data_IF_485505665764
#
_entry.id   IF_485505665764
#
_cell.length_a   1.000
_cell.length_b   1.000
_cell.length_c   1.000
_cell.angle_alpha   90.00
_cell.angle_beta   90.00
_cell.angle_gamma   90.00
#
_symmetry.space_group_name_H-M   'P 1'
#
loop_
_entity.id
_entity.type
_entity.pdbx_description
1 polymer ?
#
# COMPACT_ATOMS: atom_id res chain seq x y z
N UNK A 1 -7.40 -0.95 -18.87
CA UNK A 1 -6.09 -0.57 -18.51
C UNK A 1 -6.13 0.92 -19.04
N UNK A 2 -5.23 1.55 -18.03
CA UNK A 2 -5.07 2.72 -18.04
C UNK A 2 -3.53 2.43 -18.58
N UNK A 3 -3.45 3.49 -20.01
CA UNK A 3 -2.27 3.56 -20.95
C UNK A 3 -1.57 4.78 -20.34
N UNK A 4 -0.34 4.55 -19.79
CA UNK A 4 -0.05 6.09 -19.45
C UNK A 4 1.48 6.39 -19.96
N UNK A 5 1.66 7.64 -20.67
CA UNK A 5 2.62 8.13 -21.61
C UNK A 5 3.46 9.21 -20.86
N UNK A 6 4.76 9.37 -21.11
CA UNK A 6 5.34 10.63 -20.74
C UNK A 6 6.72 11.01 -21.91
N UNK A 7 5.86 12.35 -22.63
CA UNK A 7 6.35 13.09 -23.60
C UNK A 7 7.86 14.03 -22.61
N UNK A 8 9.10 13.94 -23.32
CA UNK A 8 9.97 14.78 -22.82
C UNK A 8 10.14 16.32 -23.25
N UNK A 9 9.63 16.72 -23.62
CA UNK A 9 9.27 18.03 -24.17
C UNK A 9 7.90 19.08 -23.07
N UNK A 10 8.94 20.08 -22.31
CA UNK A 10 8.52 21.24 -21.37
C UNK A 10 7.23 21.51 -22.04
N UNK A 11 6.30 21.18 -21.76
CA UNK A 11 4.55 21.44 -21.81
C UNK A 11 3.87 20.73 -20.66
N UNK A 12 2.97 21.78 -20.33
CA UNK A 12 2.46 21.21 -18.68
C UNK A 12 1.23 19.86 -19.33
N UNK A 13 1.39 18.92 -17.95
CA UNK A 13 0.33 18.11 -18.19
C UNK A 13 -0.83 18.36 -17.42
N UNK A 14 -2.20 18.61 -18.20
CA UNK A 14 -3.61 19.11 -17.53
C UNK A 14 -4.48 17.53 -17.33
N UNK A 15 -4.16 17.03 -16.26
CA UNK A 15 -5.32 16.06 -15.97
C UNK A 15 -6.67 15.78 -16.34
N UNK A 16 -6.99 14.49 -16.03
CA UNK A 16 -8.59 13.98 -16.33
C UNK A 16 -9.20 14.47 -14.83
N UNK A 17 -10.05 15.68 -15.52
CA UNK A 17 -11.41 15.39 -14.71
C UNK A 17 -12.75 15.00 -15.11
N UNK A 18 -13.13 14.03 -13.99
CA UNK A 18 -14.19 13.05 -14.29
C UNK A 18 -14.96 14.15 -13.50
N UNK A 19 -16.42 14.98 -14.02
CA UNK A 19 -17.43 15.70 -13.73
C UNK A 19 -18.40 14.26 -13.96
N UNK A 20 -19.05 14.32 -13.24
CA UNK A 20 -20.79 13.60 -13.18
C UNK A 20 -21.03 12.94 -14.52
N UNK A 21 -21.18 11.98 -14.40
CA UNK A 21 -21.52 10.77 -16.32
C UNK A 21 -20.47 10.59 -16.86
N UNK A 22 -19.38 10.29 -16.27
CA UNK A 22 -18.35 9.97 -16.89
C UNK A 22 -18.18 10.34 -18.12
N UNK A 23 -17.86 11.37 -18.35
CA UNK A 23 -17.11 12.24 -19.00
C UNK A 23 -15.69 12.30 -18.76
N UNK A 24 -14.61 12.06 -19.56
CA UNK A 24 -13.53 12.57 -18.80
C UNK A 24 -13.05 13.40 -20.00
N UNK A 25 -12.57 14.80 -19.64
CA UNK A 25 -11.86 15.62 -20.75
C UNK A 25 -10.29 15.66 -20.37
N UNK A 26 -10.00 15.45 -21.39
CA UNK A 26 -8.26 15.74 -21.41
C UNK A 26 -8.12 16.94 -21.87
N UNK A 27 -7.28 17.97 -21.43
CA UNK A 27 -6.88 19.28 -21.20
C UNK A 27 -5.25 18.50 -21.85
N UNK A 28 -4.89 19.23 -23.61
CA UNK A 28 -4.15 18.71 -24.55
C UNK A 28 -2.92 19.30 -24.23
N UNK A 29 -1.75 19.08 -23.48
CA UNK A 29 -0.55 19.24 -22.79
C UNK A 29 -0.19 17.70 -22.51
N UNK A 30 0.10 17.02 -23.28
CA UNK A 30 0.98 15.75 -22.88
C UNK A 30 0.33 14.27 -22.76
N UNK A 31 0.61 13.42 -23.28
CA UNK A 31 0.09 12.44 -23.14
C UNK A 31 1.45 11.26 -22.61
N UNK A 32 0.94 10.56 -21.82
CA UNK A 32 1.59 9.08 -21.31
C UNK A 32 1.93 8.37 -22.62
N UNK A 33 3.07 7.78 -22.72
CA UNK A 33 3.04 6.55 -23.55
C UNK A 33 3.45 5.22 -23.18
N UNK A 34 3.05 4.27 -23.26
CA UNK A 34 3.21 3.17 -23.01
C UNK A 34 4.94 2.45 -23.19
N UNK A 35 5.66 2.70 -22.37
CA UNK A 35 7.12 2.49 -23.31
C UNK A 35 7.59 1.53 -22.40
N UNK A 36 6.72 0.14 -21.96
CA UNK A 36 7.24 -0.96 -21.91
C UNK A 36 8.03 -1.58 -22.61
N UNK A 37 7.78 -1.77 -23.81
CA UNK A 37 8.48 -2.63 -24.76
C UNK A 37 9.65 -2.19 -25.18
N UNK A 38 10.06 -0.67 -24.89
CA UNK A 38 11.05 0.08 -25.33
C UNK A 38 12.36 0.05 -24.07
N UNK A 39 11.47 -0.25 -23.20
CA UNK A 39 12.46 -0.28 -21.90
C UNK A 39 12.53 -1.71 -21.58
N UNK A 40 11.70 -2.58 -21.06
CA UNK A 40 11.78 -3.51 -21.05
C UNK A 40 11.89 -5.06 -22.06
N UNK A 41 11.39 -4.27 -23.34
CA UNK A 41 11.11 -5.41 -24.44
C UNK A 41 12.66 -6.32 -24.60
N UNK A 42 13.48 -6.09 -24.02
CA UNK A 42 14.87 -6.68 -24.43
C UNK A 42 15.48 -7.72 -23.27
N UNK A 43 14.89 -7.66 -22.12
CA UNK A 43 14.86 -8.35 -20.64
C UNK A 43 13.67 -9.72 -21.04
N UNK A 44 14.63 -10.61 -20.91
CA UNK A 44 13.99 -12.07 -21.36
C UNK A 44 13.16 -12.81 -19.94
N UNK A 45 13.30 -12.35 -18.96
CA UNK A 45 13.13 -12.42 -17.75
C UNK A 45 11.40 -11.88 -17.42
N UNK A 46 11.43 -10.45 -18.39
CA UNK A 46 10.47 -9.81 -18.12
C UNK A 46 9.49 -10.21 -19.01
N UNK A 47 9.66 -10.55 -19.86
CA UNK A 47 8.95 -11.20 -20.86
C UNK A 47 8.31 -12.49 -20.87
N UNK A 48 9.14 -13.59 -20.50
CA UNK A 48 8.91 -14.48 -19.61
C UNK A 48 7.73 -14.71 -18.42
N UNK A 49 8.00 -13.76 -17.43
CA UNK A 49 7.24 -13.86 -16.51
C UNK A 49 6.49 -13.13 -16.49
N UNK A 50 6.18 -11.65 -17.09
CA UNK A 50 5.06 -10.63 -16.96
C UNK A 50 4.23 -10.69 -18.10
N UNK A 51 4.80 -10.92 -19.20
CA UNK A 51 4.00 -10.53 -20.59
C UNK A 51 3.05 -11.98 -20.44
N UNK A 52 3.37 -13.13 -19.08
CA UNK A 52 2.08 -14.46 -19.59
C UNK A 52 1.23 -13.70 -18.34
N UNK A 53 -0.05 -14.14 -18.91
CA UNK A 53 -1.19 -13.54 -18.27
C UNK A 53 -1.13 -14.88 -16.96
N UNK A 54 -2.68 -14.20 -16.07
CA UNK A 54 -2.42 -14.62 -15.00
C UNK A 54 -3.41 -16.32 -15.23
N UNK A 55 -3.97 -16.55 -16.47
CA UNK A 55 -4.57 -17.82 -16.91
C UNK A 55 -3.32 -19.24 -17.43
N UNK A 56 -2.05 -18.35 -18.09
CA UNK A 56 -0.50 -19.25 -18.45
C UNK A 56 -0.30 -19.66 -16.98
N UNK A 57 -0.27 -18.93 -15.94
CA UNK A 57 -0.01 -19.04 -14.58
C UNK A 57 -0.53 -19.64 -14.02
N UNK A 58 -1.72 -19.56 -13.64
CA UNK A 58 -3.20 -20.90 -13.18
C UNK A 58 -2.89 -21.76 -13.24
N UNK A 59 -2.96 -21.98 -14.62
CA UNK A 59 -2.53 -23.83 -15.04
C UNK A 59 -1.40 -24.30 -15.04
N UNK A 60 -0.39 -23.61 -14.28
CA UNK A 60 1.08 -24.11 -14.12
C UNK A 60 1.57 -24.57 -12.75
N UNK A 61 1.01 -23.30 -11.86
CA UNK A 61 1.06 -23.27 -10.52
C UNK A 61 0.22 -23.80 -9.98
N UNK A 62 0.44 -25.29 -9.00
CA UNK A 62 -0.57 -25.11 -8.60
C UNK A 62 -1.27 -24.85 -7.04
N UNK A 63 -2.55 -24.02 -7.08
CA UNK A 63 -2.73 -23.54 -6.02
C UNK A 63 -3.51 -24.54 -5.02
N UNK A 64 -3.14 -25.81 -4.75
CA UNK A 64 -3.38 -26.67 -3.77
C UNK A 64 -2.00 -26.39 -2.71
N UNK A 65 -1.27 -26.10 -2.67
CA UNK A 65 -0.11 -25.71 -2.53
C UNK A 65 -0.07 -24.50 -1.35
N UNK A 66 -1.29 -23.42 -1.89
CA UNK A 66 -1.01 -22.44 -0.93
C UNK A 66 -0.63 -20.92 -1.70
N UNK A 67 -0.26 -22.07 -3.18
CA UNK A 67 0.26 -20.39 -4.19
C UNK A 67 -0.83 -19.23 -4.31
N UNK A 68 -0.82 -18.29 -4.45
CA UNK A 68 -1.69 -17.13 -5.09
C UNK A 68 -1.34 -16.44 -5.96
N UNK A 69 -1.60 -16.46 -7.51
CA UNK A 69 -1.48 -15.75 -8.88
C UNK A 69 -2.19 -14.38 -8.70
N UNK A 70 -3.01 -13.66 -7.64
CA UNK A 70 -3.95 -13.17 -7.61
C UNK A 70 -3.22 -11.53 -8.14
N UNK A 71 -2.22 -11.81 -8.12
CA UNK A 71 -1.75 -9.97 -8.98
C UNK A 71 -1.65 -9.00 -7.82
N UNK A 72 -1.88 -9.14 -6.64
CA UNK A 72 -1.84 -8.47 -5.54
C UNK A 72 -0.19 -8.31 -4.61
N UNK A 73 0.64 -8.42 -5.90
CA UNK A 73 2.16 -8.80 -5.01
C UNK A 73 2.55 -6.88 -5.51
N UNK A 74 3.44 -5.90 -4.42
CA UNK A 74 4.00 -4.65 -4.26
C UNK A 74 4.99 -4.77 -4.65
N UNK A 75 5.30 -3.76 -5.41
CA UNK A 75 6.84 -2.87 -6.10
C UNK A 75 7.34 -2.46 -5.36
N UNK A 76 8.42 -1.94 -5.03
CA UNK A 76 9.33 -0.81 -4.81
C UNK A 76 10.44 -0.34 -5.47
N UNK A 77 10.38 1.06 -5.41
CA UNK A 77 11.76 2.03 -6.11
C UNK A 77 11.93 2.69 -5.28
N UNK A 78 13.84 2.24 -5.92
CA UNK A 78 14.43 3.07 -5.47
C UNK A 78 15.82 3.10 -6.25
N UNK A 79 16.98 3.99 -5.60
CA UNK A 79 18.16 3.93 -6.72
C UNK A 79 19.06 2.84 -5.52
N UNK A 80 19.04 1.28 -5.89
CA UNK A 80 19.40 0.58 -5.27
C UNK A 80 21.00 1.01 -5.57
N UNK A 81 21.96 1.14 -6.36
CA UNK A 81 23.28 0.73 -6.83
C UNK A 81 23.67 2.62 -6.68
N UNK A 82 23.41 3.75 -6.43
CA UNK A 82 23.89 4.94 -6.52
C UNK A 82 24.62 5.17 -7.23
N UNK A 83 23.62 5.02 -8.76
CA UNK A 83 23.84 5.69 -10.22
C UNK A 83 22.98 6.76 -10.20
N UNK A 84 21.68 6.96 -9.36
CA UNK A 84 21.35 7.96 -9.64
C UNK A 84 20.00 7.75 -10.65
N UNK A 85 19.69 6.63 -10.89
CA UNK A 85 18.48 6.52 -11.88
C UNK A 85 17.72 5.21 -10.55
N UNK A 86 16.41 5.60 -11.08
CA UNK A 86 15.31 4.40 -10.36
C UNK A 86 15.65 2.82 -10.35
N UNK A 87 15.72 2.23 -9.51
CA UNK A 87 15.43 0.93 -10.03
C UNK A 87 14.22 0.12 -9.33
N UNK A 88 13.77 -0.89 -9.40
CA UNK A 88 12.51 -1.25 -9.12
C UNK A 88 12.56 -2.70 -8.60
N UNK A 89 11.98 -3.18 -7.70
CA UNK A 89 11.68 -4.81 -7.26
C UNK A 89 10.42 -4.84 -7.02
N UNK A 90 10.33 -6.19 -7.47
CA UNK A 90 8.50 -6.76 -7.88
C UNK A 90 8.38 -8.29 -6.95
N UNK A 91 8.09 -8.15 -5.86
CA UNK A 91 7.23 -9.14 -5.75
C UNK A 91 6.67 -9.92 -6.23
N UNK A 92 6.65 -11.41 -6.22
CA UNK A 92 5.93 -12.29 -6.85
C UNK A 92 5.20 -13.26 -5.88
N UNK A 93 3.97 -13.91 -6.38
CA UNK A 93 3.58 -15.19 -6.18
C UNK A 93 4.37 -16.47 -6.01
N UNK A 94 4.14 -17.04 -4.58
CA UNK A 94 5.10 -18.55 -4.55
C UNK A 94 5.13 -19.42 -5.96
N UNK A 95 6.75 -19.72 -6.22
CA UNK A 95 6.99 -20.60 -7.23
C UNK A 95 7.72 -19.48 -7.95
N UNK A 96 7.05 -18.34 -8.38
CA UNK A 96 8.00 -17.54 -9.53
C UNK A 96 8.80 -16.63 -8.58
N UNK A 97 10.03 -16.34 -9.19
CA UNK A 97 11.01 -15.51 -8.32
C UNK A 97 10.79 -14.03 -8.57
N UNK A 98 11.07 -13.54 -6.91
CA UNK A 98 10.88 -12.11 -6.84
C UNK A 98 11.90 -11.18 -7.91
N UNK A 99 11.86 -10.39 -8.42
CA UNK A 99 13.01 -9.54 -9.41
C UNK A 99 13.05 -8.25 -9.10
N UNK A 100 14.28 -7.95 -9.38
CA UNK A 100 14.84 -7.13 -9.30
C UNK A 100 15.24 -6.26 -10.41
N UNK A 101 15.06 -5.27 -11.41
CA UNK A 101 15.69 -4.52 -12.33
C UNK A 101 16.22 -3.44 -11.97
N UNK A 102 17.54 -3.57 -12.24
CA UNK A 102 18.74 -2.44 -12.47
C UNK A 102 18.14 -1.03 -13.70
N UNK A 103 17.61 -0.14 -13.66
CA UNK A 103 18.31 0.80 -15.16
C UNK A 103 19.32 1.39 -15.26
N UNK A 104 19.94 0.77 -16.85
CA UNK A 104 21.22 1.62 -17.30
C UNK A 104 21.06 2.95 -18.08
N UNK A 105 22.17 3.47 -18.26
CA UNK A 105 22.36 4.64 -18.60
C UNK A 105 21.68 4.68 -19.93
N UNK A 106 21.23 3.81 -20.86
CA UNK A 106 20.58 3.91 -21.98
C UNK A 106 19.21 3.50 -22.01
N UNK A 107 18.65 3.94 -20.69
CA UNK A 107 16.96 3.95 -20.53
C UNK A 107 16.46 2.53 -20.53
N UNK A 108 17.10 1.75 -20.55
CA UNK A 108 16.79 0.32 -20.61
C UNK A 108 16.56 -0.45 -19.13
N UNK A 109 16.84 -1.62 -18.58
CA UNK A 109 16.51 -2.47 -17.48
C UNK A 109 17.26 -4.07 -17.50
N UNK A 110 18.37 -3.94 -16.43
CA UNK A 110 19.01 -5.69 -16.44
C UNK A 110 18.25 -6.10 -15.13
N UNK A 111 18.00 -7.64 -15.32
CA UNK A 111 17.44 -8.61 -14.33
C UNK A 111 18.68 -8.38 -13.26
N UNK A 112 18.61 -8.26 -12.16
CA UNK A 112 19.75 -8.39 -11.45
C UNK A 112 19.39 -9.59 -10.31
N UNK A 113 18.41 -10.07 -9.94
CA UNK A 113 17.55 -10.63 -8.88
C UNK A 113 18.43 -11.92 -8.59
N UNK A 114 19.08 -12.43 -9.50
CA UNK A 114 19.72 -14.13 -8.95
C UNK A 114 21.19 -13.78 -9.18
N UNK A 115 21.68 -12.57 -9.76
CA UNK A 115 23.40 -11.48 -9.33
C UNK A 115 23.67 -11.51 -8.10
N UNK A 116 22.34 -11.21 -7.41
CA UNK A 116 22.70 -10.18 -6.10
C UNK A 116 21.64 -10.73 -5.09
N UNK A 117 21.07 -12.27 -5.42
CA UNK A 117 20.60 -13.08 -4.54
C UNK A 117 18.83 -12.78 -4.06
N UNK A 118 18.26 -11.98 -4.31
CA UNK A 118 17.34 -11.59 -4.13
C UNK A 118 15.91 -12.23 -4.77
N UNK A 119 16.41 -13.15 -5.20
CA UNK A 119 14.95 -13.83 -6.21
C UNK A 119 14.54 -15.36 -5.51
N UNK A 120 13.94 -14.35 -4.59
CA UNK A 120 12.77 -15.35 -3.66
C UNK A 120 12.08 -16.04 -4.29
N UNK A 121 11.53 -17.00 -3.61
CA UNK A 121 10.45 -18.06 -4.37
C UNK A 121 9.24 -17.94 -3.83
N UNK A 122 9.74 -17.93 -2.38
CA UNK A 122 8.16 -18.02 -1.29
C UNK A 122 7.23 -16.58 -2.21
N UNK A 123 6.52 -16.75 -1.15
CA UNK A 123 4.88 -16.34 -1.38
C UNK A 123 5.66 -14.79 -1.00
N UNK A 124 5.47 -13.61 -2.15
CA UNK A 124 5.89 -12.53 -1.60
C UNK A 124 4.97 -11.06 -2.18
N UNK A 125 4.48 -10.50 -0.76
CA UNK A 125 3.72 -9.05 -1.33
C UNK A 125 3.90 -7.43 -0.79
N UNK A 126 4.99 -7.73 0.32
CA UNK A 126 5.52 -6.53 0.66
C UNK A 126 6.64 -6.59 0.53
N UNK A 127 7.47 -5.62 -0.10
CA UNK A 127 9.01 -5.23 0.02
C UNK A 127 9.09 -3.41 0.26
N UNK A 128 10.20 -3.61 0.55
CA UNK A 128 10.45 -2.05 1.33
C UNK A 128 12.16 -1.50 1.28
N UNK A 129 12.44 -0.56 0.30
CA UNK A 129 14.24 0.17 0.27
C UNK A 129 14.35 1.19 1.44
N UNK A 130 15.02 0.91 2.13
CA UNK A 130 15.82 1.78 3.36
C UNK A 130 17.21 1.86 3.65
N UNK A 131 17.76 2.70 4.09
CA UNK A 131 19.01 2.55 4.96
C UNK A 131 18.79 2.01 6.55
N UNK A 132 18.77 0.72 6.35
CA UNK A 132 18.42 0.28 7.87
C UNK A 132 19.50 0.41 8.70
N UNK A 133 21.25 0.71 8.25
CA UNK A 133 22.05 0.64 9.74
C UNK A 133 22.50 1.76 9.38
N UNK A 134 21.88 3.01 8.60
CA UNK A 134 22.63 4.35 8.33
C UNK A 134 24.36 4.37 7.55
N UNK A 135 24.50 3.30 6.90
CA UNK A 135 25.72 3.33 5.94
C UNK A 135 25.48 4.42 4.57
N UNK A 136 24.03 4.93 4.13
CA UNK A 136 23.93 5.57 2.95
C UNK A 136 23.23 4.25 1.70
N UNK A 137 23.46 3.13 2.19
CA UNK A 137 23.07 2.41 1.31
C UNK A 137 21.68 2.32 1.12
N UNK A 138 20.64 1.17 0.30
CA UNK A 138 19.20 1.14 0.91
C UNK A 138 19.05 -0.35 0.64
N UNK A 139 19.02 -0.66 2.19
CA UNK A 139 18.91 -2.05 2.24
C UNK A 139 17.04 -2.57 1.72
N UNK A 140 17.34 -3.63 1.44
CA UNK A 140 15.54 -4.56 1.07
C UNK A 140 15.77 -5.30 2.40
N UNK A 141 13.70 -4.83 2.70
CA UNK A 141 13.49 -5.72 3.45
C UNK A 141 12.09 -6.51 2.62
N UNK A 142 12.22 -7.67 2.96
CA UNK A 142 10.86 -8.64 1.70
C UNK A 142 9.89 -9.59 2.69
N UNK A 143 8.73 -8.90 2.38
CA UNK A 143 8.11 -10.53 3.17
C UNK A 143 7.85 -11.45 2.56
N UNK A 144 8.43 -12.18 3.15
CA UNK A 144 7.96 -13.17 2.82
C UNK A 144 7.11 -14.51 3.70
N UNK A 145 6.07 -15.55 2.85
CA UNK A 145 5.37 -16.74 3.57
C UNK A 145 5.31 -16.55 4.78
N UNK A 146 6.50 -16.82 5.57
CA UNK A 146 6.58 -16.89 7.31
C UNK A 146 7.20 -15.97 8.06
N UNK A 147 7.46 -14.57 7.44
CA UNK A 147 8.21 -13.14 7.89
C UNK A 147 8.89 -12.63 7.25
N UNK A 148 9.62 -12.05 7.18
CA UNK A 148 10.95 -11.30 6.66
C UNK A 148 12.17 -11.56 6.32
N UNK A 149 12.50 -11.30 5.71
CA UNK A 149 14.35 -11.64 5.47
C UNK A 149 14.20 -10.35 5.06
N UNK A 150 15.43 -9.81 5.19
CA UNK A 150 16.44 -8.53 5.95
C UNK A 150 17.58 -9.23 5.16
N UNK A 151 18.34 -7.86 3.75
CA UNK A 151 19.28 -8.12 2.78
C UNK A 151 19.82 -6.73 3.22
N UNK A 152 21.23 -6.38 3.94
CA UNK A 152 22.02 -5.21 3.70
C UNK A 152 22.37 -5.02 2.30
N UNK A 153 22.11 -4.12 1.69
CA UNK A 153 23.31 -4.07 0.90
C UNK A 153 24.90 -3.47 1.05
N UNK A 154 25.41 -3.80 0.47
CA UNK A 154 26.80 -3.79 0.87
C UNK A 154 27.69 -2.79 -0.26
N UNK A 155 27.07 -2.43 -0.78
CA UNK A 155 27.28 -1.04 -1.67
C UNK A 155 26.79 -1.42 -3.15
N UNK A 156 26.51 -0.80 -4.27
CA UNK A 156 26.53 -0.65 -5.74
C UNK A 156 25.46 -1.90 -6.05
N UNK A 157 24.38 -2.00 -4.85
CA UNK A 157 23.25 -2.72 -5.34
C UNK A 157 23.35 -4.36 -4.99
N UNK A 158 24.91 -4.50 -4.22
CA UNK A 158 25.12 -6.01 -4.04
C UNK A 158 24.36 -6.12 -2.60
N UNK A 159 23.69 -7.62 -2.36
CA UNK A 159 22.96 -8.06 -1.26
C UNK A 159 23.40 -8.95 0.11
N UNK A 160 23.52 -8.94 1.00
CA UNK A 160 24.01 -9.55 1.56
C UNK A 160 22.78 -10.17 2.60
N UNK A 161 22.14 -11.05 3.08
CA UNK A 161 21.10 -11.36 4.10
C UNK A 161 21.63 -10.83 5.92
N UNK A 162 21.16 -10.57 5.89
CA UNK A 162 21.47 -9.76 7.42
C UNK A 162 20.27 -10.59 8.76
N UNK A 163 19.25 -10.69 8.65
CA UNK A 163 18.41 -11.24 9.61
C UNK A 163 17.12 -12.27 8.56
N UNK A 164 16.30 -12.69 9.65
CA UNK A 164 15.10 -13.35 9.07
C UNK A 164 13.90 -13.00 10.54
N UNK A 165 12.94 -12.17 10.16
CA UNK A 165 12.18 -12.16 11.22
C UNK A 165 11.07 -13.03 11.05
N UNK A 166 10.52 -13.58 12.08
CA UNK A 166 9.35 -14.53 12.13
C UNK A 166 7.73 -13.86 12.16
N UNK A 167 6.96 -13.83 11.91
CA UNK A 167 5.69 -13.30 11.82
C UNK A 167 4.42 -14.60 12.18
N UNK A 168 4.85 -15.14 13.38
CA UNK A 168 3.86 -16.23 13.95
C UNK A 168 1.81 -15.81 13.81
N UNK A 169 1.52 -16.69 12.99
CA UNK A 169 0.28 -16.16 12.43
C UNK A 169 -0.08 -15.05 11.58
N UNK A 170 0.81 -14.59 10.86
CA UNK A 170 0.51 -13.25 9.89
C UNK A 170 1.00 -13.73 8.75
N UNK A 171 0.32 -13.09 7.64
CA UNK A 171 0.92 -12.63 6.04
C UNK A 171 1.14 -11.29 6.36
N UNK A 172 2.49 -11.00 5.43
CA UNK A 172 2.83 -9.31 5.48
C UNK A 172 2.44 -8.86 4.38
N UNK A 173 1.71 -8.12 3.87
CA UNK A 173 1.06 -7.08 2.89
C UNK A 173 1.46 -5.78 2.31
N UNK A 174 2.30 -5.21 3.75
CA UNK A 174 2.44 -3.86 3.37
C UNK A 174 3.54 -3.55 4.49
N UNK A 175 4.94 -2.66 4.08
CA UNK A 175 5.99 -2.28 5.25
C UNK A 175 6.23 -0.38 5.05
N UNK A 176 6.22 0.02 5.75
CA UNK A 176 6.44 1.11 5.78
C UNK A 176 7.25 1.45 7.48
N UNK A 177 8.58 2.51 6.98
CA UNK A 177 9.05 2.74 7.97
C UNK A 177 9.39 4.52 8.50
N UNK A 178 9.79 4.61 9.62
CA UNK A 178 10.01 5.56 10.26
C UNK A 178 10.77 5.65 11.51
N UNK A 179 11.66 6.42 11.91
CA UNK A 179 12.39 7.00 13.10
C UNK A 179 10.93 7.77 14.28
N UNK A 180 10.29 6.62 14.56
CA UNK A 180 9.23 6.80 15.70
C UNK A 180 9.44 7.23 16.93
N UNK A 181 10.83 6.59 17.52
CA UNK A 181 11.20 6.97 18.86
C UNK A 181 12.43 8.13 19.00
N UNK A 182 12.42 8.77 17.89
CA UNK A 182 13.75 9.71 17.50
C UNK A 182 14.81 9.50 18.15
N UNK A 183 15.46 7.88 18.02
CA UNK A 183 16.93 7.49 18.17
C UNK A 183 17.56 7.72 16.93
N UNK A 184 16.99 8.00 15.80
CA UNK A 184 17.87 8.19 14.60
C UNK A 184 18.22 7.18 13.94
N UNK A 185 17.51 5.95 13.86
CA UNK A 185 17.37 4.51 13.42
C UNK A 185 16.08 4.91 12.93
N UNK A 186 16.15 3.60 11.47
CA UNK A 186 14.48 3.58 11.04
C UNK A 186 14.20 2.24 11.63
N UNK A 187 12.74 2.77 12.25
CA UNK A 187 12.18 1.53 12.92
C UNK A 187 11.14 0.52 11.45
N UNK A 188 10.21 -0.31 11.40
CA UNK A 188 9.34 -0.21 10.08
C UNK A 188 8.23 -1.34 11.18
N UNK A 189 6.81 -0.48 10.24
CA UNK A 189 5.59 -1.44 10.69
C UNK A 189 5.32 -2.53 9.61
N UNK A 190 4.52 -3.60 9.96
CA UNK A 190 4.48 -4.33 8.60
C UNK A 190 2.78 -4.46 9.05
N UNK A 191 1.76 -3.94 7.88
CA UNK A 191 0.78 -4.64 7.67
C UNK A 191 0.14 -6.13 7.77
N UNK A 192 -0.33 -6.38 8.26
CA UNK A 192 -0.61 -8.37 8.16
C UNK A 192 -1.93 -8.32 7.93
N UNK A 193 -2.26 -8.73 6.98
CA UNK A 193 -3.69 -9.12 5.97
C UNK A 193 -4.59 -10.58 7.03
N UNK A 194 -3.86 -11.27 6.78
CA UNK A 194 -4.43 -12.84 6.69
C UNK A 194 -3.94 -13.22 8.31
N UNK A 195 -4.83 -13.89 8.90
CA UNK A 195 -4.27 -14.77 10.03
C UNK A 195 -3.85 -16.35 9.65
N UNK A 196 -2.39 -16.67 9.69
CA UNK A 196 -2.05 -17.77 9.58
C UNK A 196 -2.68 -18.98 9.91
N UNK A 197 -4.01 -19.74 9.36
CA UNK A 197 -4.45 -20.94 9.97
C UNK A 197 -3.64 -22.00 9.96
N UNK A 198 -3.46 -23.03 11.18
CA UNK A 198 -2.83 -23.70 11.24
C UNK A 198 -2.80 -25.01 9.92
N UNK A 199 -1.71 -25.72 9.55
CA UNK A 199 -1.77 -26.71 8.61
C UNK A 199 -2.79 -27.63 8.26
N UNK A 200 -3.66 -27.53 8.76
CA UNK A 200 -4.60 -28.42 8.47
C UNK A 200 -5.67 -27.68 7.69
N UNK A 201 -5.63 -26.02 7.53
CA UNK A 201 -7.19 -25.33 6.71
C UNK A 201 -6.44 -24.78 5.57
N UNK A 202 -5.65 -25.40 4.96
CA UNK A 202 -4.91 -25.00 4.05
C UNK A 202 -6.00 -23.75 2.64
N UNK A 203 -6.95 -23.96 2.95
CA UNK A 203 -7.92 -23.10 1.86
C UNK A 203 -8.87 -22.08 3.01
N UNK A 204 -9.13 -22.40 4.20
CA UNK A 204 -9.92 -20.75 4.53
C UNK A 204 -8.85 -19.57 4.67
N UNK A 205 -8.78 -18.74 3.96
CA UNK A 205 -8.83 -17.24 4.55
C UNK A 205 -10.22 -17.26 5.55
N UNK A 206 -8.89 -16.57 6.97
CA UNK A 206 -9.88 -15.93 7.60
C UNK A 206 -11.16 -15.24 7.09
N UNK A 207 -12.42 -15.27 6.88
CA UNK A 207 -13.60 -14.36 6.13
C UNK A 207 -13.54 -13.41 6.77
N UNK A 208 -13.76 -12.40 6.95
CA UNK A 208 -13.99 -11.33 7.64
C UNK A 208 -15.24 -11.40 8.55
N UNK A 209 -15.13 -10.87 10.09
CA UNK A 209 -16.45 -10.80 10.51
C UNK A 209 -16.09 -10.53 11.60
N UNK A 210 -17.35 -9.48 11.60
CA UNK A 210 -18.60 -9.32 11.04
C UNK A 210 -17.57 -8.50 9.80
N UNK A 211 -18.23 -8.81 8.34
CA UNK A 211 -17.74 -8.10 6.96
C UNK A 211 -17.64 -6.55 7.10
N UNK A 212 -18.37 -5.50 7.53
CA UNK A 212 -18.40 -4.38 7.47
C UNK A 212 -17.77 -4.08 8.71
N UNK A 213 -17.01 -4.92 9.46
CA UNK A 213 -16.27 -4.47 10.84
C UNK A 213 -15.48 -5.62 11.93
N UNK A 214 -14.51 -5.88 10.43
CA UNK A 214 -14.09 -6.93 11.17
C UNK A 214 -13.01 -6.96 11.95
N UNK A 215 -12.59 -7.76 12.84
CA UNK A 215 -11.46 -7.90 14.02
C UNK A 215 -11.12 -9.40 14.02
N UNK A 216 -11.13 -10.44 12.84
CA UNK A 216 -10.52 -11.59 12.62
C UNK A 216 -9.26 -11.77 11.48
N UNK A 217 -8.54 -10.41 11.55
CA UNK A 217 -7.69 -10.73 10.41
C UNK A 217 -5.93 -11.08 11.19
N UNK A 218 -4.91 -10.26 10.25
CA UNK A 218 -3.60 -10.44 11.01
C UNK A 218 -3.34 -9.76 11.75
N UNK A 219 -2.42 -10.12 13.04
CA UNK A 219 -1.85 -9.13 13.75
C UNK A 219 -0.66 -8.03 12.78
N UNK A 220 -0.96 -7.11 12.99
CA UNK A 220 0.72 -6.51 12.54
C UNK A 220 1.43 -6.11 13.40
N UNK A 221 2.85 -5.30 13.46
CA UNK A 221 3.99 -5.78 14.05
C UNK A 221 4.70 -4.27 14.09
N UNK A 222 4.76 -3.62 15.24
CA UNK A 222 6.53 -2.55 14.90
C UNK A 222 7.58 -3.32 14.88
N UNK A 223 8.15 -3.21 14.57
CA UNK A 223 9.74 -3.70 14.70
C UNK A 223 10.63 -2.63 14.83
N UNK A 224 10.89 -2.44 16.56
CA UNK A 224 12.08 -1.73 16.54
C UNK A 224 13.72 -1.64 16.35
N UNK A 225 13.85 -1.31 15.52
CA UNK A 225 15.23 -1.21 15.43
C UNK A 225 16.71 -0.71 16.23
N UNK A 226 17.33 -1.80 17.16
CA UNK A 226 17.93 -1.54 18.17
C UNK A 226 19.36 -1.76 17.83
N UNK A 227 19.74 -1.29 16.92
CA UNK A 227 21.24 -1.50 15.80
C UNK A 227 21.77 -2.75 15.54
N UNK A 228 22.97 -2.92 15.24
CA UNK A 228 23.93 -3.97 14.43
C UNK A 228 22.73 -4.95 14.25
N UNK A 229 21.67 -4.93 13.24
CA UNK A 229 20.89 -6.24 12.45
C UNK A 229 19.98 -6.44 13.79
N UNK A 230 19.62 -6.18 14.42
CA UNK A 230 18.54 -6.70 16.26
C UNK A 230 17.48 -5.41 15.91
N UNK A 231 16.17 -6.49 15.72
CA UNK A 231 14.99 -6.21 16.11
C UNK A 231 14.37 -6.61 16.63
N UNK A 232 13.11 -5.91 17.50
CA UNK A 232 12.35 -6.05 18.71
C UNK A 232 11.44 -5.52 18.25
N UNK A 233 9.93 -6.65 18.25
CA UNK A 233 9.03 -6.58 18.50
C UNK A 233 8.15 -5.86 19.17
N UNK A 234 8.27 -4.84 19.03
CA UNK A 234 7.54 -3.34 20.94
C UNK A 234 5.95 -3.37 20.15
N UNK A 235 5.21 -3.87 19.63
CA UNK A 235 4.03 -3.59 19.22
C UNK A 235 2.95 -3.05 20.48
N UNK A 236 3.14 -4.28 21.27
CA UNK A 236 2.57 -4.26 22.42
C UNK A 236 3.08 -3.16 23.62
N UNK A 237 4.45 -2.98 23.48
CA UNK A 237 4.86 -2.43 24.53
C UNK A 237 4.63 -0.72 24.00
N UNK A 238 4.42 -0.53 22.85
CA UNK A 238 4.13 0.73 22.67
C UNK A 238 2.83 1.15 22.09
N UNK A 239 1.95 0.32 22.54
CA UNK A 239 0.21 0.45 22.18
C UNK A 239 -0.47 -0.25 21.24
N UNK A 240 0.37 -0.30 19.92
CA UNK A 240 0.14 -0.48 18.56
C UNK A 240 -0.93 -1.88 18.77
N UNK A 241 -1.15 -2.68 20.30
CA UNK A 241 -2.04 -3.75 19.55
C UNK A 241 -3.55 -3.61 19.79
N UNK A 242 -4.00 -2.10 19.97
CA UNK A 242 -5.47 -1.92 20.23
C UNK A 242 -5.72 -1.60 18.60
N UNK A 243 -7.17 -2.39 18.77
CA UNK A 243 -8.13 -2.64 17.08
C UNK A 243 -6.99 -3.51 16.16
N UNK A 244 -5.50 -4.16 16.59
CA UNK A 244 -4.61 -4.28 15.75
C UNK A 244 -5.27 -6.24 14.95
N UNK A 245 -6.55 -6.03 15.05
CA UNK A 245 -6.78 -7.75 14.28
C UNK A 245 -7.81 -7.36 13.18
N UNK A 246 -7.13 -6.17 12.51
CA UNK A 246 -7.99 -6.05 11.01
C UNK A 246 -7.42 -7.03 10.04
N UNK A 247 -7.47 -6.36 8.46
CA UNK A 247 -7.39 -7.59 7.81
C UNK A 247 -6.79 -5.51 6.68
N UNK A 248 -5.54 -5.45 7.52
CA UNK A 248 -4.34 -4.49 7.19
C UNK A 248 -3.50 -4.82 5.67
N UNK A 249 -4.30 -3.40 5.18
CA UNK A 249 -3.61 -3.81 3.38
C UNK A 249 -2.23 -2.59 3.51
N UNK A 250 -2.27 -1.97 3.75
CA UNK A 250 -1.47 -0.46 3.82
C UNK A 250 -1.39 0.12 4.68
N UNK A 251 -0.32 1.06 5.36
CA UNK A 251 -0.16 1.66 6.34
C UNK A 251 0.69 3.19 5.77
N UNK A 252 0.88 4.24 6.38
CA UNK A 252 1.91 5.84 5.82
C UNK A 252 1.90 6.12 7.00
N UNK A 253 3.30 6.74 7.96
CA UNK A 253 3.93 7.37 8.79
C UNK A 253 3.62 8.97 8.17
N UNK A 254 2.98 9.69 9.28
CA UNK A 254 3.37 11.31 9.02
C UNK A 254 2.77 11.78 10.48
N UNK A 255 3.77 12.93 10.20
CA UNK A 255 3.23 14.09 11.90
C UNK A 255 2.14 14.85 11.34
N UNK A 256 0.83 14.30 11.49
CA UNK A 256 -0.66 14.61 11.00
C UNK A 256 -0.58 16.20 12.01
N UNK A 257 -0.47 16.32 12.91
CA UNK A 257 -0.81 17.58 14.01
C UNK A 257 0.46 18.19 14.28
N UNK A 258 1.83 18.06 13.26
CA UNK A 258 2.76 18.88 13.46
C UNK A 258 3.46 19.21 15.04
N UNK A 259 3.29 17.87 15.69
CA UNK A 259 4.06 17.93 16.91
C UNK A 259 5.45 17.58 16.99
N UNK A 260 5.94 17.22 15.54
CA UNK A 260 7.43 16.59 15.35
C UNK A 260 7.62 14.90 15.70
N UNK A 261 6.72 14.53 15.85
CA UNK A 261 6.44 12.72 16.19
C UNK A 261 5.53 12.27 15.35
N UNK A 262 6.45 11.29 14.33
CA UNK A 262 5.55 10.21 13.42
C UNK A 262 4.55 9.08 14.14
N UNK A 263 2.83 9.69 13.39
CA UNK A 263 2.30 8.87 13.55
C UNK A 263 1.55 8.08 12.63
N UNK A 264 0.80 7.12 13.03
CA UNK A 264 0.58 6.03 11.92
C UNK A 264 -0.76 6.11 11.58
N UNK A 265 -1.01 5.98 10.42
CA UNK A 265 -2.66 5.73 9.82
C UNK A 265 -2.72 4.40 9.36
N UNK A 266 -3.26 3.47 9.46
CA UNK A 266 -3.37 2.14 9.12
C UNK A 266 -5.04 2.04 7.89
N UNK A 267 -4.31 1.53 7.37
CA UNK A 267 -5.79 1.34 6.16
C UNK A 267 -6.40 -0.19 6.18
N UNK A 268 -7.77 -0.63 6.47
CA UNK A 268 -8.22 -1.88 6.62
C UNK A 268 -8.84 -2.08 5.64
N UNK A 269 -9.18 -3.34 5.11
CA UNK A 269 -9.70 -3.78 3.72
C UNK A 269 -11.44 -4.30 4.27
N UNK A 270 -11.60 -4.76 5.36
CA UNK A 270 -12.63 -5.15 6.18
C UNK A 270 -12.34 -4.21 7.87
N UNK A 271 -13.70 -3.32 8.13
CA UNK A 271 -13.43 -2.81 9.35
C UNK A 271 -12.91 -0.96 9.19
N UNK A 272 -12.36 -0.92 10.39
CA UNK A 272 -12.78 0.59 10.42
C UNK A 272 -11.00 0.81 10.46
N UNK A 273 -10.36 1.87 9.83
CA UNK A 273 -9.47 2.36 9.21
C UNK A 273 -8.71 2.49 11.03
N UNK A 274 -7.49 2.69 11.58
CA UNK A 274 -7.16 3.20 12.45
C UNK A 274 -6.07 4.52 12.08
N UNK A 275 -5.95 5.36 12.85
CA UNK A 275 -4.93 6.65 13.31
C UNK A 275 -4.43 6.48 14.82
N UNK A 276 -3.13 6.17 14.80
CA UNK A 276 -2.55 5.70 15.91
C UNK A 276 -1.67 7.06 16.40
N UNK A 277 -2.12 8.30 17.19
CA UNK A 277 -1.75 9.09 17.31
C UNK A 277 0.00 8.77 18.31
N UNK A 278 1.18 9.11 17.95
CA UNK A 278 2.30 9.24 18.90
C UNK A 278 2.21 9.95 19.74
N UNK A 279 2.60 9.55 21.53
CA UNK A 279 2.92 10.84 21.91
C UNK A 279 4.00 10.63 22.73
N UNK A 280 5.35 11.21 22.34
CA UNK A 280 6.39 10.65 23.05
C UNK A 280 6.70 11.04 24.53
N UNK A 281 6.17 12.28 24.96
CA UNK A 281 6.07 12.78 26.65
C UNK A 281 5.00 12.15 27.49
N UNK A 282 4.71 11.05 27.36
CA UNK A 282 3.42 10.46 28.40
C UNK A 282 4.42 9.80 29.23
N UNK A 283 4.56 10.35 30.25
CA UNK A 283 5.01 9.51 31.57
C UNK A 283 4.35 7.96 32.04
N UNK A 284 4.82 7.03 31.43
CA UNK A 284 4.39 5.70 31.71
C UNK A 284 2.97 5.10 31.09
N UNK A 285 2.74 5.77 30.21
CA UNK A 285 1.53 5.28 29.10
C UNK A 285 2.03 4.56 28.12
N UNK A 286 1.08 4.31 27.00
CA UNK A 286 1.49 3.83 25.49
C UNK A 286 1.65 5.05 25.33
N UNK A 287 2.70 4.73 24.07
CA UNK A 287 3.38 5.96 23.23
C UNK A 287 2.19 6.16 22.03
N UNK A 288 1.41 5.02 21.15
CA UNK A 288 0.66 5.32 20.37
C UNK A 288 -0.54 5.31 21.22
N UNK A 289 -1.48 6.02 20.93
CA UNK A 289 -3.31 5.94 20.98
C UNK A 289 -3.88 6.06 19.60
N UNK A 290 -4.71 5.08 19.04
CA UNK A 290 -6.02 5.12 18.46
C UNK A 290 -7.05 6.32 18.98
N UNK A 291 -6.63 7.34 18.19
CA UNK A 291 -7.72 8.52 18.06
C UNK A 291 -8.33 8.47 16.66
N UNK A 292 -8.87 7.92 15.92
CA UNK A 292 -9.42 7.37 14.60
C UNK A 292 -10.87 8.27 14.40
N UNK A 293 -11.73 7.92 16.02
CA UNK A 293 -12.96 8.37 16.22
C UNK A 293 -13.06 10.06 16.51
N UNK A 294 -11.56 10.06 17.39
CA UNK A 294 -11.82 11.89 17.92
C UNK A 294 -11.70 12.40 17.04
N UNK A 295 -10.57 12.10 16.27
CA UNK A 295 -10.21 13.12 14.89
C UNK A 295 -11.04 13.23 13.70
N UNK A 296 -12.16 12.01 13.16
CA UNK A 296 -12.83 12.28 12.46
C UNK A 296 -12.06 11.15 11.38
N UNK A 297 -11.34 10.78 10.99
CA UNK A 297 -10.90 9.90 10.12
C UNK A 297 -11.23 8.66 10.04
N UNK A 298 -12.47 7.91 10.72
CA UNK A 298 -12.81 6.55 10.40
C UNK A 298 -12.73 6.77 9.25
N UNK A 299 -12.62 5.41 8.16
CA UNK A 299 -12.95 4.97 7.18
C UNK A 299 -13.50 3.41 7.55
N UNK A 300 -14.29 2.82 6.64
CA UNK A 300 -14.80 1.70 7.06
C UNK A 300 -14.96 1.01 5.15
N UNK A 301 -14.28 1.67 4.39
CA UNK A 301 -13.93 1.56 3.13
C UNK A 301 -13.07 -0.21 3.25
N UNK A 302 -13.16 -1.21 1.82
CA UNK A 302 -12.40 -1.95 1.41
C UNK A 302 -10.98 -1.07 0.99
N UNK A 303 -10.33 -0.85 1.88
CA UNK A 303 -8.73 0.32 2.02
C UNK A 303 -7.99 -0.49 1.44
N UNK A 304 -7.18 0.04 0.31
CA UNK A 304 -6.32 -0.84 -0.35
C UNK A 304 -4.96 0.17 -0.51
N UNK A 305 -5.11 1.47 -0.39
CA UNK A 305 -4.12 2.40 -0.24
C UNK A 305 -4.45 3.34 0.81
N UNK A 306 -3.36 3.91 1.46
CA UNK A 306 -3.19 5.50 2.07
C UNK A 306 -2.19 6.39 1.88
N UNK A 307 -2.13 7.47 1.22
CA UNK A 307 -1.22 8.73 1.13
C UNK A 307 -1.78 10.08 1.77
N UNK A 308 -0.72 10.63 2.32
CA UNK A 308 -0.66 12.61 3.13
C UNK A 308 -0.63 12.96 1.69
N UNK A 309 -0.68 13.85 2.06
CA UNK A 309 -0.11 15.66 1.39
C UNK A 309 -0.97 16.75 1.42
N UNK A 310 -0.51 17.46 1.35
CA UNK A 310 -1.02 19.00 1.82
C UNK A 310 -2.00 19.25 0.28
N UNK A 311 -2.42 19.15 -0.06
CA UNK A 311 -3.84 19.33 -1.23
C UNK A 311 -4.40 20.78 -1.78
N UNK A 312 -4.34 21.38 -0.50
CA UNK A 312 -4.86 22.70 -0.46
C UNK A 312 -3.99 23.50 -0.11
N UNK A 313 -2.51 23.48 0.02
CA UNK A 313 -1.71 24.61 -0.27
C UNK A 313 -1.69 25.37 1.60
N UNK A 314 -2.04 24.88 2.35
CA UNK A 314 -2.30 25.45 3.87
C UNK A 314 -1.19 24.75 4.81
N UNK A 315 -0.45 24.16 4.67
CA UNK A 315 0.67 23.66 5.36
C UNK A 315 0.22 22.94 6.37
N UNK A 316 -0.44 21.89 6.31
CA UNK A 316 -1.16 21.30 7.05
C UNK A 316 -1.71 19.28 6.02
N UNK A 317 -0.69 18.43 6.34
CA UNK A 317 -1.03 17.12 5.29
C UNK A 317 -2.22 16.33 5.37
N UNK A 318 -3.27 16.27 4.73
CA UNK A 318 -4.27 15.80 4.49
C UNK A 318 -4.08 14.34 4.16
N UNK A 319 -5.58 13.60 4.21
CA UNK A 319 -5.52 11.92 4.15
C UNK A 319 -6.25 11.55 3.32
N UNK A 320 -6.01 10.84 2.39
CA UNK A 320 -6.24 10.43 1.35
C UNK A 320 -6.39 8.96 1.29
N UNK A 321 -7.70 8.13 1.11
CA UNK A 321 -7.41 6.93 1.57
C UNK A 321 -8.52 6.11 -0.29
N UNK A 322 -7.71 5.25 -0.51
CA UNK A 322 -8.10 4.69 -1.58
C UNK A 322 -8.69 3.13 -1.23
N UNK A 323 -9.91 3.64 -1.77
CA UNK A 323 -11.11 2.22 -1.04
C UNK A 323 -11.51 1.64 -2.86
N UNK A 324 -12.05 0.17 -2.83
CA UNK A 324 -12.60 -0.18 -4.15
C UNK A 324 -14.32 0.63 -3.91
N UNK A 325 -14.50 0.80 -5.45
CA UNK A 325 -15.67 1.11 -5.14
C UNK A 325 -16.33 -0.07 -6.10
N UNK A 326 -18.04 -0.63 -5.62
CA UNK A 326 -18.63 -1.29 -5.97
C UNK A 326 -19.94 -0.35 -6.74
N UNK A 327 -20.49 -0.08 -8.00
CA UNK A 327 -21.31 0.04 -8.27
C UNK A 327 -22.77 -0.81 -7.92
N UNK A 328 -22.61 -1.72 -8.09
CA UNK A 328 -23.73 -2.84 -7.82
C UNK A 328 -24.04 -2.48 -6.25
N UNK A 329 -22.96 -2.61 -5.29
CA UNK A 329 -22.60 -2.55 -4.04
C UNK A 329 -23.48 -1.26 -3.44
N UNK A 330 -22.92 0.01 -3.97
CA UNK A 330 -23.31 1.17 -4.01
C UNK A 330 -25.05 1.46 -4.01
N UNK A 331 -25.85 0.78 -5.33
CA UNK A 331 -26.99 0.78 -5.70
C UNK A 331 -27.65 -0.41 -5.16
N UNK A 332 -27.58 -1.30 -4.34
CA UNK A 332 -27.85 -2.26 -3.22
C UNK A 332 -27.85 -2.20 -1.88
N UNK A 333 -26.55 -1.41 -1.10
CA UNK A 333 -26.90 -0.90 -0.17
C UNK A 333 -27.74 0.69 0.65
N UNK A 334 -28.04 1.03 -0.76
CA UNK A 334 -28.75 2.03 -0.53
C UNK A 334 -30.42 2.03 -0.44
N UNK A 335 -30.27 0.81 -1.03
CA UNK A 335 -31.99 0.69 -0.86
C UNK A 335 -32.69 0.39 0.48
N UNK A 336 -33.81 0.90 0.55
CA UNK A 336 -34.56 0.80 2.00
C UNK A 336 -34.71 -0.55 2.50
N UNK A 337 -35.06 -2.06 2.13
CA UNK A 337 -34.75 -3.04 2.29
C UNK A 337 -33.60 -4.34 2.14
N UNK A 338 -32.62 -3.33 1.90
CA UNK A 338 -31.02 -3.80 2.29
C UNK A 338 -30.71 -3.84 3.93
N UNK A 339 -30.68 -5.12 4.25
CA UNK A 339 -30.54 -5.34 5.63
C UNK A 339 -31.76 -4.73 6.71
N UNK A 340 -32.95 -4.74 6.27
CA UNK A 340 -33.99 -4.74 7.20
C UNK A 340 -34.06 -4.34 8.74
N UNK A 341 -33.62 -5.63 9.18
CA UNK A 341 -34.01 -5.81 10.48
C UNK A 341 -32.55 -5.18 10.81
N UNK A 342 -31.34 -4.82 10.36
CA UNK A 342 -29.91 -4.17 11.22
C UNK A 342 -30.77 -2.96 11.96
N UNK A 343 -29.64 -2.44 12.74
CA UNK A 343 -29.83 -1.13 12.88
C UNK A 343 -29.32 -0.12 12.10
N UNK A 344 -29.61 1.72 12.59
CA UNK A 344 -29.30 2.42 11.51
C UNK A 344 -27.77 2.40 11.44
N UNK A 345 -26.65 2.77 12.23
CA UNK A 345 -25.48 2.31 12.19
C UNK A 345 -24.51 1.42 11.47
N UNK A 346 -25.47 0.11 11.49
CA UNK A 346 -24.77 -1.15 10.38
C UNK A 346 -25.24 -0.41 9.25
N UNK A 347 -26.38 -0.23 8.79
CA UNK A 347 -26.65 0.13 7.52
C UNK A 347 -25.92 1.15 7.09
N UNK A 348 -25.67 2.09 7.71
CA UNK A 348 -24.83 3.53 7.40
C UNK A 348 -23.41 2.92 7.12
N UNK A 349 -22.74 1.92 8.09
CA UNK A 349 -21.55 1.28 7.77
C UNK A 349 -21.03 0.91 6.23
N UNK A 350 -22.16 -0.12 5.99
CA UNK A 350 -22.52 -0.74 4.54
C UNK A 350 -23.00 0.44 3.70
N UNK A 351 -23.31 1.12 3.58
CA UNK A 351 -23.54 2.20 2.76
C UNK A 351 -22.33 2.98 2.20
N UNK A 352 -21.02 3.04 3.88
CA UNK A 352 -19.33 3.92 3.55
C UNK A 352 -18.93 2.72 2.66
N UNK A 353 -19.25 1.87 2.91
CA UNK A 353 -18.23 0.53 2.58
C UNK A 353 -18.37 0.38 0.74
N UNK A 354 -19.35 0.85 0.55
CA UNK A 354 -19.35 0.54 -0.87
C UNK A 354 -19.00 2.38 -1.44
N UNK A 355 -18.91 3.42 -0.70
CA UNK A 355 -19.18 4.67 -1.18
C UNK A 355 -18.07 4.99 -2.31
N UNK A 356 -16.67 4.23 -2.33
CA UNK A 356 -15.16 4.24 -2.20
C UNK A 356 -14.26 5.26 -1.95
N UNK A 357 -13.34 5.80 -2.50
CA UNK A 357 -12.46 7.02 -2.07
C UNK A 357 -12.70 7.66 -1.19
N UNK A 358 -11.81 7.78 0.32
CA UNK A 358 -12.26 9.11 1.10
C UNK A 358 -11.14 10.50 1.06
N UNK A 359 -11.29 11.27 0.96
CA UNK A 359 -10.25 12.54 1.63
C UNK A 359 -10.65 13.12 2.87
N UNK A 360 -10.02 13.04 3.53
CA UNK A 360 -9.77 14.00 5.09
C UNK A 360 -9.03 15.33 4.50
N UNK A 361 -9.47 16.26 4.98
CA UNK A 361 -8.73 17.60 5.17
C UNK A 361 -8.71 17.90 6.89
N UNK A 362 -7.16 18.22 6.51
CA UNK A 362 -6.74 18.54 7.96
C UNK A 362 -7.38 19.78 8.55
N UNK A 363 -7.72 19.96 9.88
CA UNK A 363 -8.70 21.97 10.47
C UNK A 363 -7.05 22.06 11.17
N UNK A 364 -6.22 22.06 11.28
CA UNK A 364 -4.57 22.34 12.12
C UNK A 364 -5.47 22.59 13.60
N UNK A 365 -6.51 21.66 14.25
CA UNK A 365 -7.29 21.49 15.54
C UNK A 365 -7.00 20.09 15.55
N UNK A 366 -6.44 19.19 15.17
CA UNK A 366 -6.41 17.74 15.72
C UNK A 366 -7.89 16.88 15.20
N UNK A 367 -8.38 17.86 14.25
CA UNK A 367 -9.46 17.26 13.60
C UNK A 367 -9.24 17.36 12.44
N UNK A 368 -10.15 16.25 11.31
CA UNK A 368 -10.21 16.42 9.59
C UNK A 368 -12.09 16.47 9.74
N UNK A 369 -11.97 16.96 8.00
CA UNK A 369 -13.32 17.12 7.73
C UNK A 369 -13.47 16.07 6.68
N UNK A 370 -14.47 15.84 5.94
CA UNK A 370 -14.69 14.49 5.29
C UNK A 370 -15.00 15.06 3.56
N UNK A 371 -14.23 15.64 3.08
CA UNK A 371 -14.40 16.31 1.91
C UNK A 371 -14.88 15.36 0.58
N UNK A 372 -14.77 13.84 0.52
CA UNK A 372 -14.65 13.08 -0.71
C UNK A 372 -15.87 13.19 -1.64
N UNK A 373 -16.84 13.22 -0.93
CA UNK A 373 -17.74 13.99 -1.83
C UNK A 373 -17.80 15.26 -2.64
N UNK A 374 -17.92 16.06 -1.81
CA UNK A 374 -17.57 17.33 -2.06
C UNK A 374 -16.23 17.34 -3.37
N UNK A 375 -15.31 16.77 -3.22
CA UNK A 375 -14.38 17.48 -4.00
C UNK A 375 -14.10 16.34 -5.21
N UNK A 376 -15.48 15.33 -5.01
CA UNK A 376 -15.92 14.66 -6.33
C UNK A 376 -14.58 13.14 -6.61
N UNK A 377 -13.89 12.99 -5.46
CA UNK A 377 -12.86 11.92 -5.86
C UNK A 377 -12.89 10.51 -5.57
N UNK A 378 -14.49 10.13 -4.81
CA UNK A 378 -15.07 8.90 -3.95
C UNK A 378 -15.10 8.14 -4.97
N UNK A 379 -15.10 8.52 -6.59
CA UNK A 379 -15.39 7.25 -7.78
C UNK A 379 -13.83 6.88 -8.28
N UNK A 380 -13.39 6.01 -7.61
CA UNK A 380 -12.08 5.71 -8.24
C UNK A 380 -11.77 4.10 -8.79
N UNK A 381 -13.11 3.38 -9.02
CA UNK A 381 -13.35 2.01 -9.07
C UNK A 381 -12.82 1.09 -8.28
N UNK A 382 -11.75 -0.22 -8.40
CA UNK A 382 -11.22 -0.37 -7.70
C UNK A 382 -9.73 -0.24 -7.77
N UNK A 383 -9.28 0.93 -6.68
CA UNK A 383 -8.31 1.67 -6.59
C UNK A 383 -7.37 1.08 -5.29
N UNK A 384 -6.34 0.08 -6.24
CA UNK A 384 -5.15 -0.79 -5.23
C UNK A 384 -4.34 0.20 -5.00
N UNK A 385 -3.72 1.42 -5.27
CA UNK A 385 -2.83 1.98 -5.00
C UNK A 385 -3.27 3.76 -5.20
N UNK A 386 -2.70 4.16 -4.24
CA UNK A 386 -2.89 5.84 -4.39
C UNK A 386 -1.37 6.52 -3.95
N UNK A 387 -0.96 7.84 -4.84
CA UNK A 387 -0.28 8.72 -4.18
C UNK A 387 -0.89 10.24 -4.73
N UNK A 388 -0.18 11.43 -3.83
CA UNK A 388 -0.34 12.93 -3.63
C UNK A 388 0.96 12.99 -4.43
N UNK A 389 1.01 13.80 -5.52
CA UNK A 389 1.99 14.28 -6.58
C UNK A 389 1.67 15.46 -7.42
N UNK A 390 2.48 16.66 -7.70
CA UNK A 390 2.23 17.78 -8.58
C UNK A 390 2.39 17.02 -9.69
N UNK A 391 1.74 16.50 -10.45
CA UNK A 391 1.37 16.10 -11.83
C UNK A 391 1.77 16.91 -12.89
N UNK A 392 1.30 18.10 -13.10
CA UNK A 392 1.29 18.58 -13.78
C UNK A 392 2.25 20.06 -13.93
N UNK A 393 2.82 20.31 -12.42
CA UNK A 393 3.56 21.08 -11.89
C UNK A 393 2.74 22.36 -11.89
N UNK A 394 1.84 22.76 -11.40
CA UNK A 394 0.94 23.87 -11.14
C UNK A 394 1.53 24.23 -9.50
N UNK A 395 1.78 23.82 -8.89
CA UNK A 395 2.21 24.04 -7.42
C UNK A 395 1.18 22.99 -6.19
N UNK A 396 -0.11 22.81 -6.99
CA UNK A 396 -1.05 21.51 -6.33
C UNK A 396 -0.53 20.52 -6.70
N UNK A 397 -1.33 19.86 -5.83
CA UNK A 397 -0.66 17.93 -4.72
C UNK A 397 -2.30 17.45 -5.74
N UNK A 398 -2.06 17.32 -7.21
CA UNK A 398 -2.71 15.95 -7.58
C UNK A 398 -3.09 14.44 -6.95
N UNK A 399 -4.50 13.73 -7.08
CA UNK A 399 -4.61 12.30 -6.57
C UNK A 399 -4.19 11.72 -7.97
N UNK A 400 -2.93 10.67 -7.99
CA UNK A 400 -3.25 9.63 -9.09
C UNK A 400 -3.27 8.27 -8.16
N UNK A 401 -4.11 7.43 -9.03
CA UNK A 401 -4.94 6.32 -8.35
C UNK A 401 -4.75 5.21 -9.63
N UNK A 402 -3.96 4.20 -9.09
CA UNK A 402 -4.07 2.79 -9.54
C UNK A 402 -5.33 1.75 -9.53
N UNK A 403 -5.44 1.62 -10.73
CA UNK A 403 -6.74 0.67 -10.47
C UNK A 403 -6.72 -0.54 -11.69
N UNK A 404 -7.51 -1.55 -11.42
CA UNK A 404 -7.52 -2.47 -12.39
C UNK A 404 -7.44 -3.68 -11.55
N UNK A 405 -8.32 -5.19 -11.56
CA UNK A 405 -8.13 -6.34 -11.07
C UNK A 405 -8.23 -6.99 -12.02
N UNK A 406 -9.82 -7.04 -12.66
CA UNK A 406 -10.29 -7.89 -14.14
C UNK A 406 -10.56 -7.04 -15.38
N UNK A 407 -9.89 -6.29 -16.17
CA UNK A 407 -10.34 -6.41 -17.19
C UNK A 407 -10.71 -6.80 -18.92
N UNK A 408 -11.47 -6.78 -18.63
CA UNK A 408 -12.68 -6.70 -19.84
C UNK A 408 -12.88 -6.07 -21.23
N UNK A 409 -13.21 -6.15 -22.45
CA UNK A 409 -13.47 -5.17 -23.25
C UNK A 409 -15.07 -4.19 -22.33
N UNK A 410 -16.19 -4.70 -21.95
CA UNK A 410 -16.73 -3.93 -21.45
C UNK A 410 -16.57 -4.14 -19.26
N UNK A 411 -16.43 -2.89 -19.45
CA UNK A 411 -15.67 -2.34 -17.80
C UNK A 411 -17.14 -1.62 -17.16
N UNK A 412 -18.59 -1.48 -17.45
CA UNK A 412 -19.51 -0.91 -17.26
C UNK A 412 -20.08 -1.76 -16.28
N UNK A 413 -19.48 -2.29 -15.94
CA UNK A 413 -19.95 -3.01 -14.04
C UNK A 413 -19.10 -3.23 -12.82
N UNK A 414 -17.91 -2.16 -13.31
CA UNK A 414 -16.93 -2.32 -12.32
C UNK A 414 -16.83 -0.53 -11.45
#
# INVERSE_FOLDING_TARGET
SIKMLWSNEKENITLLSVRGNFSASLSSLGKFTDVTESTMGEVPEFKDQFYRGQDYWTSRIEMLTGIDVGGWQGVSVADVNGDGLDDFYIAQPGGLPNRLYIRNSKGGFEDWSKKVSVNFLDPSHANLFFDIDNDGDLDLVSGVHEGLVIMENVGNGNFSKRASLLLPSAVPYSIVAADYDKDGDLDFYVCCYNRRMGSKEHHLFARPVPYHDANNGGQNVLFRNDENWTFKNVTLLEGLDQNNRKFSYAASWEDYDNDGDMDLYVANDFGRNNLYQNDSDKNGGYRFKDVSEDVGVVDIGPCMSVSWGDYDNDGLPDLYVANMFSSAGHRITSQDRFHESADKDTREQYVRHARGNSLYRNLGNGHFEDRSVHSGISVGRWAWASRFEDIDGDGFQDVYVANGFITQEDTGDL
#
